data_IF_252622977168
#
_entry.id   IF_252622977168
#
_cell.length_a   1.000
_cell.length_b   1.000
_cell.length_c   1.000
_cell.angle_alpha   90.00
_cell.angle_beta   90.00
_cell.angle_gamma   90.00
#
_symmetry.space_group_name_H-M   'P 1'
#
loop_
_entity.id
_entity.type
_entity.pdbx_description
1 polymer ?
#
# COMPACT_ATOMS: atom_id res chain seq x y z
N UNK A 1 -13.72 -6.36 -1.31
CA UNK A 1 -15.62 -5.33 -0.23
C UNK A 1 -16.09 -4.34 -1.13
N UNK A 2 -17.15 -4.00 -0.74
CA UNK A 2 -18.36 -3.41 -1.55
C UNK A 2 -17.53 -1.85 -1.08
N UNK A 3 -18.09 -0.79 -2.22
CA UNK A 3 -18.29 0.19 -1.70
C UNK A 3 -20.02 0.88 -2.49
N UNK A 4 -19.97 2.03 -2.06
CA UNK A 4 -21.23 2.68 -2.38
C UNK A 4 -21.03 4.34 -2.13
N UNK A 5 -20.63 4.62 -3.34
CA UNK A 5 -21.17 6.35 -2.96
C UNK A 5 -22.34 6.51 -2.76
N UNK A 6 -22.91 7.49 -2.57
CA UNK A 6 -24.31 8.03 -2.09
C UNK A 6 -25.18 8.94 -3.15
N UNK A 7 -26.29 8.56 -3.18
CA UNK A 7 -27.39 9.71 -3.88
C UNK A 7 -27.20 11.08 -3.90
N UNK A 8 -26.88 11.95 -4.83
CA UNK A 8 -27.60 13.15 -4.32
C UNK A 8 -28.74 13.11 -4.15
N UNK A 9 -28.95 14.73 -3.83
CA UNK A 9 -30.32 15.10 -2.87
C UNK A 9 -31.41 15.44 -4.13
N UNK A 10 -32.36 15.34 -4.13
CA UNK A 10 -33.36 16.24 -4.83
C UNK A 10 -33.21 17.47 -4.86
N UNK A 11 -33.98 18.08 -5.80
CA UNK A 11 -34.24 19.34 -5.84
C UNK A 11 -35.40 19.41 -5.21
N UNK A 12 -35.91 21.03 -4.90
CA UNK A 12 -37.19 21.22 -4.52
C UNK A 12 -37.79 22.14 -4.94
N UNK A 13 -39.55 21.57 -5.16
CA UNK A 13 -40.25 22.88 -6.16
C UNK A 13 -41.10 23.55 -4.58
N UNK A 14 -40.62 24.86 -4.65
CA UNK A 14 -41.17 25.57 -3.37
C UNK A 14 -41.55 27.12 -4.23
N UNK A 15 -42.26 27.80 -3.68
CA UNK A 15 -42.65 29.12 -3.65
C UNK A 15 -42.72 30.28 -2.66
N UNK A 16 -42.12 31.39 -2.68
CA UNK A 16 -41.93 32.03 -1.60
C UNK A 16 -43.56 32.32 -1.20
N UNK A 17 -43.77 32.77 -0.17
CA UNK A 17 -45.15 32.56 0.85
C UNK A 17 -44.94 33.27 2.01
N UNK A 18 -44.96 34.80 1.76
CA UNK A 18 -44.72 35.54 3.17
C UNK A 18 -46.24 36.50 3.75
N UNK A 19 -46.43 36.97 4.38
CA UNK A 19 -47.39 38.33 4.88
C UNK A 19 -47.14 39.26 4.11
N UNK A 20 -48.02 39.27 3.23
CA UNK A 20 -48.34 40.45 1.87
C UNK A 20 -47.65 39.95 0.50
N UNK A 21 -47.22 39.08 0.62
CA UNK A 21 -46.72 38.51 -0.83
C UNK A 21 -47.98 37.05 -0.76
N UNK A 22 -48.40 37.14 -1.95
CA UNK A 22 -49.74 35.90 -1.74
C UNK A 22 -49.37 35.10 -3.09
N UNK A 23 -48.23 35.94 -3.90
CA UNK A 23 -47.90 35.19 -5.36
C UNK A 23 -46.25 35.27 -5.69
N UNK A 24 -45.82 34.74 -4.54
CA UNK A 24 -43.98 34.88 -4.34
C UNK A 24 -44.06 33.84 -5.69
N UNK A 25 -43.01 34.10 -6.21
CA UNK A 25 -41.85 33.60 -7.48
C UNK A 25 -41.26 32.08 -6.61
N UNK A 26 -40.84 31.28 -7.48
CA UNK A 26 -40.16 30.37 -7.12
C UNK A 26 -38.94 30.52 -6.42
N UNK A 27 -39.00 29.73 -5.19
CA UNK A 27 -37.72 29.17 -4.48
C UNK A 27 -37.39 28.48 -3.92
N UNK A 28 -37.42 26.75 -4.29
CA UNK A 28 -37.24 25.93 -4.19
C UNK A 28 -35.86 25.72 -4.97
N UNK A 29 -34.60 25.52 -3.88
CA UNK A 29 -33.50 25.22 -3.94
C UNK A 29 -32.98 23.78 -4.56
N UNK A 30 -31.72 23.59 -5.34
CA UNK A 30 -31.23 22.80 -5.47
C UNK A 30 -30.45 21.43 -4.31
N UNK A 31 -30.42 20.26 -4.56
CA UNK A 31 -30.42 19.21 -3.88
C UNK A 31 -28.41 19.18 -3.47
N UNK A 32 -27.83 18.60 -2.09
CA UNK A 32 -26.71 18.58 -2.19
C UNK A 32 -25.74 17.48 -2.92
N UNK A 33 -24.56 17.58 -3.69
CA UNK A 33 -24.17 16.27 -4.14
C UNK A 33 -24.13 15.18 -2.74
N UNK A 34 -24.17 14.15 -3.70
CA UNK A 34 -23.69 12.76 -2.61
C UNK A 34 -22.30 12.45 -2.50
N UNK A 35 -21.75 12.06 -1.52
CA UNK A 35 -19.92 11.49 -0.77
C UNK A 35 -19.59 10.75 -1.81
N UNK A 36 -18.63 10.99 -2.12
CA UNK A 36 -17.39 9.54 -2.72
C UNK A 36 -17.32 8.99 -1.99
N UNK A 37 -16.60 7.28 -2.68
CA UNK A 37 -15.50 7.19 -1.60
C UNK A 37 -14.49 6.90 -2.02
N UNK A 38 -13.26 7.28 -1.35
CA UNK A 38 -12.01 7.18 -1.56
C UNK A 38 -11.02 6.25 -0.92
N UNK A 39 -10.07 5.57 -1.56
CA UNK A 39 -9.08 4.61 -0.92
C UNK A 39 -7.79 5.78 -0.26
N UNK A 40 -7.35 5.47 0.76
CA UNK A 40 -6.15 6.07 1.22
C UNK A 40 -5.01 5.08 1.54
N UNK A 41 -3.64 4.96 1.29
CA UNK A 41 -2.42 4.32 1.76
C UNK A 41 -1.84 4.74 2.74
N UNK A 42 -2.41 3.63 3.96
CA UNK A 42 -1.54 4.23 5.06
C UNK A 42 -0.50 2.76 5.36
N UNK A 43 0.67 3.38 5.57
CA UNK A 43 1.94 3.09 6.02
C UNK A 43 1.85 2.15 7.44
N UNK A 44 0.90 2.50 8.33
CA UNK A 44 0.71 2.29 9.96
C UNK A 44 -0.12 0.95 9.77
N UNK A 45 -1.45 0.52 8.22
CA UNK A 45 -1.26 -0.75 7.89
C UNK A 45 -0.69 -1.86 7.39
N UNK A 46 -0.62 -2.97 7.94
CA UNK A 46 0.16 -3.76 6.98
C UNK A 46 -0.79 -5.00 6.59
N UNK A 47 -2.02 -5.31 7.23
CA UNK A 47 -3.10 -6.58 6.52
C UNK A 47 -4.10 -6.03 5.75
N UNK A 48 -4.61 -6.29 5.03
CA UNK A 48 -5.64 -6.47 4.65
C UNK A 48 -7.16 -7.20 5.10
N UNK A 49 -6.88 -8.25 6.20
CA UNK A 49 -7.39 -8.73 7.15
C UNK A 49 -8.85 -8.07 7.76
N UNK A 50 -8.74 -7.16 8.34
CA UNK A 50 -9.43 -6.08 8.58
C UNK A 50 -10.96 -5.80 7.42
N UNK A 51 -10.53 -5.98 6.42
CA UNK A 51 -11.42 -6.30 5.27
C UNK A 51 -12.76 -6.98 5.31
N UNK A 52 -12.11 -8.37 5.96
CA UNK A 52 -13.09 -9.81 6.35
C UNK A 52 -14.16 -9.25 7.05
N UNK A 53 -13.72 -8.12 7.63
CA UNK A 53 -14.89 -8.20 8.84
C UNK A 53 -16.18 -7.04 8.48
N UNK A 54 -15.71 -5.50 7.97
CA UNK A 54 -16.06 -4.62 7.50
C UNK A 54 -16.19 -5.01 5.60
N UNK A 55 -16.91 -5.31 5.17
CA UNK A 55 -17.21 -5.52 3.65
C UNK A 55 -17.78 -4.38 3.13
N UNK A 56 -18.69 -3.47 3.46
CA UNK A 56 -19.05 -2.51 2.89
C UNK A 56 -19.18 -1.07 3.85
N UNK A 57 -18.82 -0.60 3.00
CA UNK A 57 -18.51 0.81 3.15
C UNK A 57 -19.29 2.23 2.30
N UNK A 58 -20.05 2.75 2.90
CA UNK A 58 -21.11 3.62 2.51
C UNK A 58 -20.46 5.21 2.48
N UNK A 59 -20.44 6.03 1.78
CA UNK A 59 -19.97 7.49 1.86
C UNK A 59 -21.79 7.97 2.22
N UNK A 60 -21.41 9.22 2.61
CA UNK A 60 -22.50 10.29 2.97
C UNK A 60 -23.75 10.30 1.93
N UNK A 61 -24.99 10.66 2.04
CA UNK A 61 -25.94 10.96 1.42
C UNK A 61 -26.11 12.67 1.11
N UNK A 62 -26.44 12.94 -0.14
CA UNK A 62 -26.76 14.53 -0.22
C UNK A 62 -28.09 14.52 0.21
N UNK A 63 -27.62 15.82 1.30
CA UNK A 63 -29.41 16.62 1.83
C UNK A 63 -30.31 17.27 0.49
N UNK A 64 -31.69 16.86 0.56
CA UNK A 64 -32.63 17.41 -0.83
C UNK A 64 -32.14 19.21 -0.11
N UNK A 65 -32.51 19.91 -1.53
CA UNK A 65 -33.04 21.33 -1.36
C UNK A 65 -34.54 21.09 -0.58
N UNK A 66 -34.48 22.77 -0.24
CA UNK A 66 -35.46 22.88 0.75
C UNK A 66 -35.94 24.25 0.08
N UNK A 67 -37.49 24.79 0.61
CA UNK A 67 -37.50 26.12 0.14
C UNK A 67 -36.92 27.24 0.84
N UNK A 68 -37.10 28.52 0.42
CA UNK A 68 -36.51 29.56 1.26
C UNK A 68 -34.85 30.15 0.50
N UNK A 69 -34.92 28.79 -1.41
CA UNK A 69 -33.45 28.91 -1.38
C UNK A 69 -32.56 28.28 -0.37
N UNK A 70 -32.82 27.29 0.48
CA UNK A 70 -32.13 26.51 1.15
C UNK A 70 -31.15 25.24 0.44
N UNK A 71 -30.12 25.81 -0.07
CA UNK A 71 -29.69 24.61 -1.15
C UNK A 71 -29.10 23.60 0.17
N UNK A 72 -29.04 22.00 0.06
CA UNK A 72 -29.28 21.14 0.83
C UNK A 72 -27.54 20.75 0.71
N UNK A 73 -27.24 20.11 1.91
CA UNK A 73 -25.53 19.86 1.73
C UNK A 73 -24.99 18.63 1.53
N UNK A 74 -23.37 18.80 1.07
CA UNK A 74 -23.30 17.50 0.04
C UNK A 74 -22.90 16.55 0.90
N UNK A 75 -23.42 15.67 1.00
CA UNK A 75 -22.79 14.01 1.65
C UNK A 75 -21.30 14.06 1.74
N UNK A 76 -20.70 13.64 3.10
CA UNK A 76 -19.61 13.41 3.44
C UNK A 76 -19.15 12.29 2.44
N UNK A 77 -17.56 12.71 2.11
CA UNK A 77 -16.46 11.71 1.17
C UNK A 77 -16.18 10.72 2.75
N UNK A 78 -16.45 9.84 2.24
CA UNK A 78 -15.74 8.29 2.93
C UNK A 78 -14.15 7.87 1.96
N UNK A 79 -13.27 8.11 3.36
CA UNK A 79 -11.91 7.76 3.24
C UNK A 79 -11.99 6.69 3.80
N UNK A 80 -11.06 5.58 3.01
CA UNK A 80 -10.98 4.02 3.79
C UNK A 80 -9.23 3.93 3.51
N UNK A 81 -9.16 3.37 4.82
CA UNK A 81 -7.56 3.84 4.79
C UNK A 81 -6.94 2.31 4.12
N UNK A 82 -5.88 2.26 3.43
CA UNK A 82 -5.64 0.58 3.20
C UNK A 82 -4.25 0.11 2.95
N UNK A 83 -3.46 -0.87 3.02
CA UNK A 83 -1.96 -0.77 3.01
C UNK A 83 -1.44 0.21 2.07
N UNK A 84 -0.23 0.43 2.00
CA UNK A 84 0.54 0.59 1.20
C UNK A 84 0.64 -0.31 -0.24
N UNK A 85 0.58 -0.30 -1.44
CA UNK A 85 1.44 -1.46 -2.25
C UNK A 85 -0.41 -2.19 -2.71
N UNK A 86 -1.17 -1.65 -2.17
CA UNK A 86 -2.52 -1.76 -2.75
C UNK A 86 -3.24 -1.81 -3.98
N UNK A 87 -3.10 -3.18 -4.71
CA UNK A 87 -3.81 -3.06 -6.27
C UNK A 87 -5.22 -3.27 -5.99
N UNK A 88 -6.18 -2.31 -6.74
CA UNK A 88 -7.67 -1.90 -6.80
C UNK A 88 -7.98 -2.45 -8.25
N UNK A 89 -9.08 -3.72 -7.94
CA UNK A 89 -9.84 -3.54 -9.35
C UNK A 89 -11.25 -4.16 -9.21
N UNK A 90 -12.21 -4.15 -9.97
CA UNK A 90 -13.25 -4.25 -10.32
C UNK A 90 -13.32 -5.42 -10.24
N UNK A 91 -14.35 -6.29 -9.44
CA UNK A 91 -14.45 -7.53 -9.12
C UNK A 91 -15.71 -8.34 -10.33
N UNK A 92 -16.25 -7.40 -10.81
CA UNK A 92 -16.96 -7.85 -11.67
C UNK A 92 -16.64 -7.29 -13.20
N UNK A 93 -15.73 -6.95 -13.67
CA UNK A 93 -14.97 -6.19 -14.84
C UNK A 93 -13.42 -6.68 -14.86
N UNK A 94 -13.15 -6.97 -13.62
CA UNK A 94 -11.71 -7.67 -13.89
C UNK A 94 -10.23 -6.31 -13.58
N UNK A 95 -11.22 -4.92 -14.49
CA UNK A 95 -10.52 -3.96 -14.86
C UNK A 95 -9.47 -3.37 -13.46
N UNK A 96 -8.31 -3.28 -13.53
CA UNK A 96 -7.32 -2.70 -12.97
C UNK A 96 -8.09 -0.67 -12.95
N UNK A 97 -8.39 -0.55 -11.53
CA UNK A 97 -8.64 0.74 -11.39
C UNK A 97 -7.33 1.71 -10.72
N UNK A 98 -6.69 1.32 -10.08
CA UNK A 98 -4.99 1.94 -9.36
C UNK A 98 -4.53 1.03 -8.66
N UNK A 99 -3.26 1.48 -8.15
CA UNK A 99 -2.77 1.03 -7.26
C UNK A 99 -1.99 2.24 -6.37
N UNK A 100 -1.94 1.76 -5.01
CA UNK A 100 -1.57 2.63 -4.05
C UNK A 100 -0.28 2.44 -3.57
N UNK A 101 1.14 3.18 -3.78
CA UNK A 101 1.93 2.43 -3.61
C UNK A 101 2.76 3.28 -2.82
N UNK A 102 2.29 5.03 -2.26
CA UNK A 102 3.16 5.63 -1.69
C UNK A 102 2.07 5.87 -0.37
N UNK A 103 2.59 6.63 0.53
CA UNK A 103 1.67 6.57 2.10
C UNK A 103 1.16 8.09 1.32
N UNK A 104 -0.05 7.87 1.72
CA UNK A 104 -0.50 9.73 1.45
C UNK A 104 -1.63 9.61 0.22
N UNK A 105 -0.86 8.25 -1.01
CA UNK A 105 -1.31 8.09 -2.40
C UNK A 105 -3.38 7.84 -1.98
N UNK A 106 -4.05 8.54 -2.91
CA UNK A 106 -5.36 8.75 -2.60
C UNK A 106 -6.04 8.31 -4.24
N UNK A 107 -7.05 7.53 -4.19
CA UNK A 107 -7.74 6.67 -5.32
C UNK A 107 -9.51 6.76 -5.16
N UNK A 108 -9.70 7.45 -6.19
CA UNK A 108 -11.56 7.68 -6.12
C UNK A 108 -12.05 6.28 -6.60
N UNK A 109 -12.59 5.50 -5.60
CA UNK A 109 -13.29 4.32 -6.32
C UNK A 109 -14.75 4.14 -6.64
N UNK A 110 -15.87 5.05 -5.99
CA UNK A 110 -16.57 5.48 -6.42
C UNK A 110 -17.33 6.51 -6.44
N UNK A 111 -17.78 7.57 -7.18
CA UNK A 111 -18.41 8.62 -7.25
C UNK A 111 -19.65 9.25 -6.85
N UNK A 112 -20.03 9.95 -6.05
CA UNK A 112 -21.19 10.27 -5.48
C UNK A 112 -21.63 11.01 -7.10
N UNK A 113 -23.49 10.89 -6.35
CA UNK A 113 -24.37 11.03 -7.21
C UNK A 113 -24.14 12.70 -7.37
N UNK A 114 -24.83 13.04 -8.07
CA UNK A 114 -25.01 14.94 -8.46
C UNK A 114 -26.04 15.23 -8.16
N UNK A 115 -26.24 16.47 -7.56
CA UNK A 115 -27.33 17.01 -6.95
C UNK A 115 -28.90 17.47 -8.07
N UNK A 116 -29.89 17.25 -7.26
CA UNK A 116 -31.58 17.71 -8.70
C UNK A 116 -31.72 19.03 -8.24
N UNK A 117 -31.66 19.21 -9.21
CA UNK A 117 -32.11 21.22 -9.38
C UNK A 117 -33.44 21.29 -8.68
N UNK A 118 -33.53 22.72 -8.10
CA UNK A 118 -34.78 23.61 -7.27
C UNK A 118 -35.63 23.64 -8.84
N UNK A 119 -36.77 24.53 -8.60
CA UNK A 119 -37.66 24.77 -9.10
C UNK A 119 -37.07 26.06 -9.38
N UNK A 120 -36.41 27.33 -8.59
CA UNK A 120 -35.39 28.68 -9.24
C UNK A 120 -35.30 28.79 -10.23
N UNK A 121 -34.11 27.39 -11.01
CA UNK A 121 -33.60 27.50 -12.04
C UNK A 121 -34.27 27.19 -13.65
N UNK A 122 -35.32 27.00 -13.12
CA UNK A 122 -36.03 26.52 -14.49
C UNK A 122 -37.03 27.69 -14.49
N UNK A 123 -36.79 28.84 -14.32
CA UNK A 123 -37.71 30.22 -14.05
C UNK A 123 -37.20 30.55 -15.59
N UNK A 124 -38.34 31.18 -15.98
CA UNK A 124 -38.36 31.95 -17.67
C UNK A 124 -39.20 32.98 -17.90
N UNK A 125 -38.85 33.33 -19.07
CA UNK A 125 -39.73 34.95 -19.54
C UNK A 125 -41.78 34.09 -19.68
N UNK A 126 -41.58 32.90 -20.49
CA UNK A 126 -42.71 32.01 -20.48
C UNK A 126 -43.13 30.97 -19.22
N UNK A 127 -42.20 30.73 -18.41
CA UNK A 127 -42.89 30.16 -17.60
C UNK A 127 -42.15 30.67 -16.17
N UNK A 128 -43.33 31.15 -15.30
CA UNK A 128 -42.79 32.48 -14.23
C UNK A 128 -42.74 31.80 -12.78
N UNK A 129 -43.68 30.34 -12.77
CA UNK A 129 -43.89 29.74 -12.18
C UNK A 129 -43.88 28.09 -11.87
N UNK A 130 -42.28 27.86 -12.56
CA UNK A 130 -42.31 26.10 -12.62
C UNK A 130 -42.58 25.62 -11.61
N UNK A 131 -43.20 24.57 -11.39
CA UNK A 131 -43.34 23.26 -10.77
C UNK A 131 -42.16 22.07 -10.40
N UNK A 132 -41.79 22.36 -11.97
CA UNK A 132 -40.80 21.23 -12.13
C UNK A 132 -39.10 21.27 -11.80
N UNK A 133 -38.95 20.03 -10.90
CA UNK A 133 -38.06 20.32 -10.28
C UNK A 133 -36.73 18.72 -10.73
N UNK A 134 -35.62 18.30 -10.89
CA UNK A 134 -34.68 17.65 -10.45
C UNK A 134 -34.30 16.35 -9.47
N UNK A 135 -34.47 15.15 -9.42
CA UNK A 135 -33.90 14.45 -9.07
C UNK A 135 -32.60 14.26 -8.99
N UNK A 136 -32.17 14.20 -7.84
CA UNK A 136 -30.59 13.34 -7.61
C UNK A 136 -30.28 12.27 -8.67
N UNK A 137 -28.66 11.85 -8.97
CA UNK A 137 -28.75 10.99 -9.83
C UNK A 137 -28.25 10.46 -8.68
N UNK A 138 -28.05 8.84 -8.92
CA UNK A 138 -27.45 7.29 -8.24
C UNK A 138 -26.08 7.57 -7.97
N UNK A 139 -25.42 7.37 -6.82
CA UNK A 139 -23.75 7.13 -6.92
C UNK A 139 -23.39 5.94 -7.31
N UNK A 140 -22.29 5.90 -7.83
CA UNK A 140 -21.54 4.07 -7.96
C UNK A 140 -21.49 3.49 -7.03
N UNK A 141 -21.79 2.17 -7.38
CA UNK A 141 -22.01 0.94 -6.54
C UNK A 141 -20.78 0.00 -7.00
N UNK A 142 -19.46 -0.24 -6.36
CA UNK A 142 -18.30 -1.38 -6.89
C UNK A 142 -18.63 -2.47 -6.27
N UNK A 143 -18.31 -3.64 -6.35
CA UNK A 143 -17.19 -4.37 -5.40
C UNK A 143 -16.12 -4.44 -6.14
N UNK A 144 -14.86 -4.13 -5.22
CA UNK A 144 -13.89 -4.12 -5.50
C UNK A 144 -13.32 -5.70 -4.83
N UNK A 145 -11.79 -5.68 -5.78
CA UNK A 145 -10.84 -6.94 -5.31
C UNK A 145 -9.84 -5.93 -4.83
N UNK A 146 -9.52 -5.96 -3.77
CA UNK A 146 -7.87 -5.82 -2.99
C UNK A 146 -7.17 -6.40 -3.05
N UNK A 147 -5.65 -6.30 -3.84
CA UNK A 147 -4.88 -7.14 -3.86
C UNK A 147 -3.32 -6.72 -3.29
N UNK A 148 -2.62 -7.01 -2.27
CA UNK A 148 -1.89 -6.33 -1.54
C UNK A 148 -0.27 -6.72 -2.73
N UNK A 149 -0.43 -6.08 -3.33
CA UNK A 149 1.37 -6.39 -4.46
C UNK A 149 2.97 -6.62 -3.60
N UNK A 150 2.51 -5.38 -2.90
CA UNK A 150 4.17 -5.09 -2.06
C UNK A 150 4.31 -5.85 -0.64
N UNK A 151 5.05 -6.89 -0.54
CA UNK A 151 5.12 -7.52 0.64
C UNK A 151 5.96 -7.07 1.56
N UNK A 152 7.05 -6.58 0.82
CA UNK A 152 8.17 -5.67 1.78
C UNK A 152 9.11 -5.06 0.67
N UNK A 153 9.67 -4.09 1.25
CA UNK A 153 10.78 -3.12 0.48
C UNK A 153 12.31 -3.98 0.24
N UNK A 154 12.58 -4.68 1.51
CA UNK A 154 13.67 -5.84 2.15
C UNK A 154 12.99 -7.07 1.76
N UNK A 155 13.71 -8.04 1.16
CA UNK A 155 13.77 -9.56 1.70
C UNK A 155 14.72 -10.21 2.26
N UNK A 156 14.26 -11.07 3.50
CA UNK A 156 15.16 -11.77 3.89
C UNK A 156 15.71 -13.60 3.11
N UNK A 157 16.70 -13.31 3.06
CA UNK A 157 17.36 -14.68 2.31
C UNK A 157 18.10 -15.28 3.55
N UNK A 158 18.37 -16.40 3.79
CA UNK A 158 19.35 -17.55 4.97
C UNK A 158 18.78 -18.91 5.45
N UNK A 159 19.84 -19.51 5.51
CA UNK A 159 19.46 -20.79 6.20
C UNK A 159 18.66 -20.70 7.46
N UNK A 160 17.55 -21.79 7.83
CA UNK A 160 17.08 -21.76 8.98
C UNK A 160 18.05 -22.06 9.56
N UNK A 161 17.62 -21.31 10.99
CA UNK A 161 18.45 -20.56 12.49
C UNK A 161 19.40 -19.47 12.00
N UNK A 162 19.64 -18.87 10.17
CA UNK A 162 20.51 -17.92 10.27
C UNK A 162 20.28 -16.58 11.15
N UNK A 163 18.73 -16.78 11.81
CA UNK A 163 18.28 -15.51 12.67
C UNK A 163 17.97 -14.71 12.27
N UNK A 164 17.33 -14.87 10.97
CA UNK A 164 16.38 -13.90 10.07
C UNK A 164 15.07 -13.57 11.05
N UNK A 165 14.02 -14.06 11.67
CA UNK A 165 12.86 -13.97 12.47
C UNK A 165 13.91 -13.05 13.81
N UNK A 166 14.74 -13.46 14.26
CA UNK A 166 15.39 -12.66 15.70
C UNK A 166 16.07 -11.13 14.83
N UNK A 167 16.47 -10.74 13.94
CA UNK A 167 16.66 -9.88 13.24
C UNK A 167 15.26 -8.88 13.22
N UNK A 168 14.34 -9.61 12.15
CA UNK A 168 13.48 -8.71 11.86
C UNK A 168 12.58 -8.54 13.72
N UNK A 169 12.54 -9.26 14.56
CA UNK A 169 12.35 -8.80 15.66
C UNK A 169 12.90 -7.70 16.82
N UNK A 170 14.03 -7.72 16.40
CA UNK A 170 14.94 -6.78 16.94
C UNK A 170 15.04 -5.38 16.15
N UNK A 171 14.34 -5.03 14.85
CA UNK A 171 14.40 -3.76 14.00
C UNK A 171 13.06 -3.31 13.94
N UNK A 172 12.17 -4.16 13.99
CA UNK A 172 10.80 -3.82 13.95
C UNK A 172 10.69 -3.05 15.02
N UNK A 173 9.90 -1.57 14.36
CA UNK A 173 8.79 -0.94 15.54
C UNK A 173 7.73 -1.07 16.35
N UNK A 174 7.24 -2.18 15.59
CA UNK A 174 5.97 -3.03 16.15
C UNK A 174 6.25 -4.48 16.44
N UNK A 175 5.77 -5.14 17.24
CA UNK A 175 5.55 -7.03 17.08
C UNK A 175 5.16 -7.23 15.28
N UNK A 176 6.57 -7.99 15.30
CA UNK A 176 6.04 -8.75 13.85
C UNK A 176 4.90 -9.46 14.04
N UNK A 177 4.11 -9.16 13.03
CA UNK A 177 3.16 -9.96 12.58
C UNK A 177 3.15 -10.86 11.30
N UNK A 178 2.58 -12.22 11.84
CA UNK A 178 2.58 -13.23 11.21
C UNK A 178 1.49 -12.92 10.03
N UNK A 179 1.69 -12.70 8.89
CA UNK A 179 0.39 -12.23 8.00
C UNK A 179 0.52 -13.57 7.12
N UNK A 180 -1.18 -13.70 7.51
CA UNK A 180 -2.51 -15.16 7.10
C UNK A 180 -3.04 -14.58 5.42
N UNK A 181 -1.79 -15.06 4.65
CA UNK A 181 -2.16 -14.68 3.11
C UNK A 181 -2.82 -15.89 2.52
N UNK A 182 -4.58 -15.79 1.85
CA UNK A 182 -5.03 -17.34 1.54
C UNK A 182 -4.09 -18.08 0.56
N UNK A 183 -2.94 -17.73 0.44
CA UNK A 183 -2.14 -18.55 -0.92
C UNK A 183 -1.03 -18.98 -0.43
N UNK A 184 -0.57 -18.95 1.33
CA UNK A 184 0.74 -19.01 1.60
C UNK A 184 0.35 -20.36 2.41
N UNK A 185 1.10 -21.46 2.55
CA UNK A 185 0.75 -22.69 3.17
C UNK A 185 1.85 -21.63 4.30
N UNK A 186 3.06 -20.92 4.12
CA UNK A 186 4.09 -20.72 5.04
C UNK A 186 3.88 -19.11 5.22
N UNK A 187 4.06 -19.06 5.93
CA UNK A 187 3.24 -17.75 6.86
C UNK A 187 4.41 -16.46 7.03
N UNK A 188 5.03 -15.42 5.88
CA UNK A 188 5.81 -14.77 6.32
C UNK A 188 6.20 -13.75 7.17
N UNK A 189 6.67 -13.50 8.29
CA UNK A 189 7.32 -12.53 9.45
C UNK A 189 7.62 -11.20 8.78
N UNK A 190 6.61 -10.51 8.96
CA UNK A 190 6.99 -8.80 8.52
C UNK A 190 6.74 -7.97 9.43
N UNK A 191 8.06 -6.96 9.43
CA UNK A 191 8.50 -6.22 10.09
C UNK A 191 8.74 -5.11 10.05
N UNK A 192 8.06 -3.45 10.25
CA UNK A 192 8.33 -2.53 9.89
C UNK A 192 9.44 -1.55 10.56
N UNK A 193 10.29 -1.08 10.01
CA UNK A 193 11.39 -0.25 10.50
C UNK A 193 11.19 1.15 10.61
N UNK A 194 10.97 1.55 11.21
CA UNK A 194 11.17 3.10 11.29
C UNK A 194 12.26 3.89 11.83
N UNK A 195 12.84 4.79 11.41
CA UNK A 195 14.35 5.37 11.25
C UNK A 195 14.09 6.82 11.30
N UNK A 196 13.09 7.15 12.48
CA UNK A 196 12.69 8.69 12.24
C UNK A 196 11.13 8.62 11.77
N UNK A 197 10.84 10.51 12.26
CA UNK A 197 9.22 10.72 12.18
C UNK A 197 8.44 9.85 10.49
N UNK A 198 9.10 10.10 9.46
CA UNK A 198 8.71 10.16 8.35
C UNK A 198 9.40 8.71 7.75
N UNK A 199 10.37 8.22 7.85
CA UNK A 199 10.96 6.95 7.52
C UNK A 199 11.17 5.85 7.96
N UNK A 200 9.98 4.95 6.92
CA UNK A 200 9.83 3.38 7.22
C UNK A 200 10.13 2.61 5.87
N UNK A 201 10.27 1.30 6.25
CA UNK A 201 10.23 0.16 5.41
C UNK A 201 9.98 -0.83 6.13
N UNK A 202 9.48 -2.15 5.03
CA UNK A 202 9.29 -3.51 5.31
C UNK A 202 9.87 -4.38 5.11
N UNK A 203 10.02 -4.96 6.17
CA UNK A 203 10.96 -6.35 5.89
C UNK A 203 10.09 -7.45 5.68
N UNK A 204 10.49 -8.29 5.03
CA UNK A 204 9.92 -9.77 5.11
C UNK A 204 10.82 -10.87 4.88
N UNK A 205 10.61 -11.90 6.48
CA UNK A 205 11.22 -13.18 6.23
C UNK A 205 10.15 -14.31 5.18
N UNK A 206 11.25 -14.72 4.64
CA UNK A 206 11.13 -15.51 2.86
C UNK A 206 11.33 -16.94 3.87
N UNK A 207 10.23 -17.62 4.33
CA UNK A 207 10.56 -18.95 4.77
C UNK A 207 10.60 -20.19 3.82
N UNK A 208 11.10 -20.81 3.41
CA UNK A 208 11.18 -22.17 2.63
C UNK A 208 11.63 -22.07 1.10
N UNK A 209 13.38 -21.20 1.16
CA UNK A 209 13.89 -20.90 -0.13
C UNK A 209 15.23 -21.90 0.05
N UNK A 210 14.72 -22.76 0.90
CA UNK A 210 15.88 -23.73 1.04
C UNK A 210 15.55 -25.35 1.18
N UNK A 211 14.22 -25.86 0.73
CA UNK A 211 13.99 -27.52 0.82
C UNK A 211 12.80 -27.39 -0.72
N UNK A 212 13.27 -27.59 -1.95
CA UNK A 212 13.08 -28.11 -3.03
C UNK A 212 11.73 -26.98 -3.64
N UNK A 213 11.74 -26.15 -3.33
CA UNK A 213 10.62 -25.12 -4.13
C UNK A 213 10.82 -24.84 -5.79
N UNK A 214 12.14 -25.19 -5.91
CA UNK A 214 12.03 -25.49 -7.83
C UNK A 214 11.88 -26.70 -8.16
N UNK A 215 11.47 -27.65 -7.25
CA UNK A 215 10.93 -28.97 -7.77
C UNK A 215 9.28 -29.57 -7.68
N UNK A 216 8.50 -28.33 -7.75
CA UNK A 216 7.16 -28.56 -8.08
C UNK A 216 5.90 -28.61 -7.08
N UNK A 217 6.13 -27.94 -5.82
CA UNK A 217 5.06 -27.69 -5.46
C UNK A 217 5.08 -26.60 -5.36
N UNK A 218 3.53 -25.83 -6.43
CA UNK A 218 3.58 -24.61 -6.86
C UNK A 218 3.28 -23.42 -6.12
N UNK A 219 3.45 -23.50 -4.72
CA UNK A 219 2.97 -22.41 -3.83
C UNK A 219 4.52 -21.85 -3.46
N UNK A 220 5.53 -22.64 -3.38
CA UNK A 220 7.10 -21.89 -3.51
C UNK A 220 7.10 -20.95 -4.72
N UNK A 221 6.26 -21.16 -5.85
CA UNK A 221 6.55 -20.77 -6.84
C UNK A 221 5.78 -18.91 -6.73
N UNK A 222 4.76 -19.16 -6.26
CA UNK A 222 4.11 -17.96 -5.89
C UNK A 222 4.30 -17.11 -5.21
N UNK A 223 4.87 -17.50 -3.84
CA UNK A 223 5.92 -16.59 -2.98
C UNK A 223 6.84 -15.86 -3.67
N UNK A 224 7.93 -16.56 -4.35
CA UNK A 224 8.95 -16.35 -4.96
C UNK A 224 8.60 -15.05 -6.05
N UNK A 225 7.49 -14.99 -6.80
CA UNK A 225 6.88 -14.21 -7.46
C UNK A 225 6.38 -12.79 -6.59
N UNK A 226 6.15 -12.94 -5.46
CA UNK A 226 5.95 -11.71 -4.88
C UNK A 226 7.00 -10.87 -4.04
N UNK A 227 8.58 -11.81 -3.74
CA UNK A 227 9.86 -11.56 -3.57
C UNK A 227 10.25 -10.50 -5.44
N UNK A 228 10.40 -11.12 -5.99
CA UNK A 228 10.40 -10.27 -7.12
C UNK A 228 10.15 -8.87 -7.34
N UNK A 229 9.28 -8.49 -6.19
CA UNK A 229 8.45 -6.71 -6.11
C UNK A 229 9.51 -6.47 -4.81
N UNK A 230 10.75 -7.22 -4.36
CA UNK A 230 11.21 -6.33 -3.17
C UNK A 230 12.39 -5.43 -3.73
N UNK A 231 12.68 -4.48 -3.00
CA UNK A 231 13.74 -3.69 -3.53
C UNK A 231 15.26 -4.42 -3.52
N UNK A 232 14.99 -4.66 -2.03
CA UNK A 232 16.57 -5.02 -2.10
C UNK A 232 16.82 -6.54 -1.20
N UNK A 233 17.48 -7.37 -1.41
CA UNK A 233 17.69 -8.74 -0.68
C UNK A 233 18.62 -8.81 0.17
N UNK A 234 17.91 -9.29 1.23
CA UNK A 234 19.38 -9.38 2.43
C UNK A 234 19.68 -10.87 2.56
N UNK A 235 20.86 -11.00 2.48
CA UNK A 235 21.15 -12.52 3.07
C UNK A 235 21.68 -12.68 3.94
N UNK A 236 20.94 -13.20 5.06
CA UNK A 236 22.18 -13.25 6.34
C UNK A 236 22.59 -14.93 6.16
N UNK A 237 23.91 -14.53 6.73
CA UNK A 237 24.68 -15.82 6.84
C UNK A 237 25.07 -15.71 8.48
N UNK A 238 24.87 -16.99 8.75
CA UNK A 238 25.18 -17.72 10.30
C UNK A 238 26.66 -17.93 10.26
N UNK A 239 27.56 -16.81 10.96
CA UNK A 239 29.13 -16.69 10.98
C UNK A 239 29.63 -17.62 12.15
N UNK A 240 28.90 -17.94 13.47
CA UNK A 240 28.95 -18.41 14.48
C UNK A 240 29.03 -20.36 14.32
N UNK A 241 28.91 -20.72 13.48
CA UNK A 241 29.33 -21.94 13.18
C UNK A 241 30.43 -22.62 13.27
N UNK A 242 30.69 -23.43 13.82
CA UNK A 242 32.06 -24.27 13.99
C UNK A 242 32.65 -24.20 12.46
N UNK A 243 32.15 -24.82 11.12
CA UNK A 243 32.79 -25.38 10.23
C UNK A 243 32.37 -24.26 9.17
N UNK A 244 33.60 -23.50 8.91
CA UNK A 244 33.86 -22.32 7.69
C UNK A 244 33.04 -22.77 6.22
N UNK A 245 33.48 -24.36 5.88
CA UNK A 245 33.80 -24.44 4.76
C UNK A 245 32.18 -24.76 4.72
N UNK A 246 31.48 -25.66 5.74
CA UNK A 246 29.89 -25.57 5.43
C UNK A 246 29.63 -23.76 5.46
N UNK A 247 29.49 -23.09 6.42
CA UNK A 247 28.97 -21.79 5.77
C UNK A 247 29.07 -21.32 4.63
N UNK A 248 30.13 -21.53 3.53
CA UNK A 248 30.36 -20.69 2.35
C UNK A 248 29.45 -21.67 1.24
N UNK A 249 29.40 -23.28 1.85
CA UNK A 249 28.56 -24.33 1.10
C UNK A 249 27.00 -23.87 1.03
N UNK A 250 26.39 -23.34 2.16
CA UNK A 250 25.06 -23.23 2.60
C UNK A 250 24.75 -21.97 1.92
N UNK A 251 25.88 -20.86 1.95
CA UNK A 251 25.68 -19.22 1.50
C UNK A 251 25.34 -19.70 -0.12
N UNK A 252 26.45 -20.35 -0.59
CA UNK A 252 26.65 -20.77 -1.85
C UNK A 252 25.21 -21.28 -2.51
N UNK A 253 24.54 -22.68 -1.70
CA UNK A 253 23.99 -23.19 -2.16
C UNK A 253 22.19 -21.80 -2.41
N UNK A 254 22.14 -21.29 -1.29
CA UNK A 254 20.86 -20.25 -1.60
C UNK A 254 21.37 -19.42 -2.54
N UNK A 255 22.42 -18.86 -3.01
CA UNK A 255 22.70 -17.63 -4.02
C UNK A 255 21.98 -18.61 -5.84
N UNK A 256 22.67 -19.73 -5.63
CA UNK A 256 22.52 -20.68 -6.60
C UNK A 256 20.63 -20.72 -7.00
N UNK A 257 19.92 -21.29 -5.65
CA UNK A 257 18.47 -21.19 -5.80
C UNK A 257 18.11 -19.95 -6.11
N UNK A 258 18.48 -18.69 -5.75
CA UNK A 258 18.06 -17.33 -6.21
C UNK A 258 18.15 -17.36 -7.45
N UNK A 259 19.44 -17.97 -7.81
CA UNK A 259 19.88 -17.60 -9.49
C UNK A 259 18.83 -19.27 -10.40
N UNK A 260 18.60 -20.27 -10.18
CA UNK A 260 17.76 -21.52 -10.80
C UNK A 260 16.60 -20.60 -10.64
N UNK A 261 16.00 -20.07 -9.99
CA UNK A 261 14.79 -19.37 -9.91
C UNK A 261 14.56 -18.53 -10.99
N UNK A 262 15.12 -18.02 -11.50
CA UNK A 262 15.40 -16.62 -12.64
C UNK A 262 14.23 -15.19 -12.48
N UNK A 263 13.88 -14.84 -13.37
CA UNK A 263 13.35 -13.55 -13.77
C UNK A 263 14.08 -12.44 -13.23
N UNK A 264 13.10 -11.57 -12.25
CA UNK A 264 13.64 -10.35 -12.07
C UNK A 264 14.18 -10.77 -10.83
N UNK A 265 13.83 -11.65 -9.83
CA UNK A 265 14.83 -12.31 -8.10
C UNK A 265 15.94 -12.05 -8.87
N UNK A 266 16.32 -12.29 -9.26
CA UNK A 266 18.04 -12.99 -9.87
C UNK A 266 18.79 -11.94 -10.48
N UNK A 267 18.18 -10.79 -10.53
CA UNK A 267 19.15 -9.64 -10.66
C UNK A 267 18.56 -8.04 -9.80
N UNK A 268 17.84 -8.78 -8.95
CA UNK A 268 17.88 -8.18 -7.51
C UNK A 268 19.17 -7.80 -6.96
N UNK A 269 19.07 -6.43 -6.98
CA UNK A 269 20.35 -6.03 -5.29
C UNK A 269 20.43 -6.90 -4.14
N UNK A 270 21.85 -7.66 -4.14
CA UNK A 270 21.75 -8.33 -2.45
C UNK A 270 22.96 -8.23 -1.66
N UNK A 271 22.73 -7.89 -0.91
CA UNK A 271 23.81 -7.80 0.01
C UNK A 271 23.92 -8.93 1.24
N UNK A 272 25.59 -9.20 1.59
CA UNK A 272 25.57 -10.21 2.77
C UNK A 272 25.29 -9.61 4.10
N UNK A 273 24.84 -10.09 5.06
CA UNK A 273 24.82 -10.07 6.24
C UNK A 273 25.44 -10.93 7.34
N UNK A 274 26.23 -10.85 7.81
CA UNK A 274 27.21 -11.77 8.69
C UNK A 274 26.33 -11.82 9.83
N UNK A 275 25.63 -12.62 10.56
CA UNK A 275 25.25 -12.53 11.82
C UNK A 275 25.51 -13.03 12.97
N UNK A 276 25.66 -13.12 13.65
CA UNK A 276 25.53 -14.04 15.51
C UNK A 276 27.37 -13.70 15.37
N UNK A 277 28.11 -12.19 14.46
CA UNK A 277 29.26 -11.69 15.84
C UNK A 277 29.52 -11.66 16.71
N UNK A 278 28.22 -11.69 17.82
CA UNK A 278 28.49 -11.44 19.33
C UNK A 278 29.39 -13.22 19.73
N UNK A 279 29.45 -13.91 18.86
CA UNK A 279 29.97 -15.45 19.36
C UNK A 279 31.34 -15.74 18.90
N UNK A 280 31.89 -15.09 18.15
CA UNK A 280 33.37 -14.78 17.58
C UNK A 280 34.41 -13.22 18.55
N UNK A 281 35.28 -13.97 18.49
CA UNK A 281 36.94 -12.58 18.39
C UNK A 281 36.38 -12.06 17.34
N UNK A 282 36.98 -10.68 17.63
CA UNK A 282 37.27 -9.57 15.86
C UNK A 282 38.78 -10.44 15.13
N UNK A 283 39.13 -11.10 15.81
CA UNK A 283 40.32 -11.89 14.88
C UNK A 283 39.37 -13.22 13.84
N UNK A 284 38.74 -14.02 14.93
CA UNK A 284 38.08 -14.54 13.84
C UNK A 284 36.95 -14.30 13.56
N UNK A 285 36.28 -13.14 13.69
CA UNK A 285 35.44 -12.73 12.74
C UNK A 285 35.93 -11.56 11.43
N UNK A 286 37.28 -11.57 11.25
CA UNK A 286 37.71 -11.31 10.08
C UNK A 286 38.39 -12.08 9.25
N UNK A 287 38.71 -13.22 9.87
CA UNK A 287 38.84 -14.35 9.28
C UNK A 287 37.98 -15.25 8.16
N UNK A 288 36.99 -15.65 9.17
CA UNK A 288 36.03 -15.80 8.68
C UNK A 288 35.07 -15.12 7.41
N UNK A 289 35.16 -13.86 7.83
CA UNK A 289 35.03 -12.99 6.65
C UNK A 289 35.32 -13.23 5.28
N UNK A 290 36.31 -12.60 5.49
CA UNK A 290 37.83 -12.87 4.04
C UNK A 290 37.51 -14.20 3.70
N UNK A 291 37.81 -15.37 4.28
CA UNK A 291 37.36 -16.60 3.96
C UNK A 291 36.32 -16.80 3.03
N UNK A 292 35.00 -16.74 3.47
CA UNK A 292 33.45 -16.41 3.22
C UNK A 292 33.47 -15.90 1.70
N UNK A 293 33.73 -14.77 1.42
CA UNK A 293 34.10 -13.76 0.73
C UNK A 293 34.85 -13.92 -0.17
N UNK A 294 36.21 -14.93 -0.12
CA UNK A 294 37.08 -15.02 -1.04
C UNK A 294 36.37 -16.48 -1.79
N UNK A 295 35.58 -17.21 -0.94
CA UNK A 295 35.02 -18.57 -1.59
C UNK A 295 33.87 -18.35 -2.47
N UNK A 296 33.20 -17.05 -1.59
CA UNK A 296 31.77 -16.91 -2.95
C UNK A 296 32.38 -16.10 -3.92
N UNK A 297 33.62 -15.39 -4.20
CA UNK A 297 33.85 -14.20 -5.03
C UNK A 297 32.97 -13.44 -4.95
N UNK A 298 32.74 -13.04 -3.81
CA UNK A 298 31.63 -11.66 -3.46
C UNK A 298 32.29 -10.06 -3.68
N UNK A 299 31.81 -9.36 -4.53
CA UNK A 299 32.52 -8.14 -4.28
C UNK A 299 31.00 -6.83 -3.87
N UNK A 300 30.02 -7.24 -3.68
CA UNK A 300 28.95 -6.55 -3.17
C UNK A 300 28.92 -6.10 -1.76
N UNK A 301 28.30 -5.48 -1.00
CA UNK A 301 27.94 -4.66 0.29
C UNK A 301 27.54 -5.76 1.15
N UNK A 302 28.90 -5.77 2.19
CA UNK A 302 28.59 -6.57 3.38
C UNK A 302 28.48 -6.15 5.05
N UNK A 303 27.98 -6.34 5.97
CA UNK A 303 27.57 -5.61 6.91
C UNK A 303 27.74 -7.09 7.97
N UNK A 304 28.37 -6.30 9.13
CA UNK A 304 28.20 -7.46 10.36
C UNK A 304 27.54 -7.11 11.23
N UNK A 305 26.74 -7.92 12.09
CA UNK A 305 25.39 -7.74 13.09
C UNK A 305 25.29 -8.89 14.03
N UNK A 306 24.78 -8.87 14.88
CA UNK A 306 24.57 -9.50 15.94
C UNK A 306 22.62 -9.33 16.03
N UNK A 307 21.54 -10.27 15.44
CA UNK A 307 20.33 -9.45 16.09
C UNK A 307 20.25 -10.06 17.51
N UNK A 308 20.53 -10.10 18.51
CA UNK A 308 20.52 -10.54 19.54
C UNK A 308 21.16 -9.40 20.24
N UNK A 309 22.24 -9.11 20.26
CA UNK A 309 22.63 -7.52 21.05
C UNK A 309 22.29 -6.32 20.33
N UNK A 310 21.64 -6.45 18.79
CA UNK A 310 21.56 -5.01 18.08
C UNK A 310 23.02 -4.61 17.75
N UNK A 311 24.33 -5.02 17.92
CA UNK A 311 25.51 -4.73 17.00
C UNK A 311 25.44 -4.29 15.80
N UNK A 312 25.78 -3.43 15.32
CA UNK A 312 26.05 -3.16 13.93
C UNK A 312 24.74 -3.21 12.82
N UNK A 313 23.56 -3.54 13.44
CA UNK A 313 21.94 -3.04 12.81
C UNK A 313 21.84 -1.63 12.51
N UNK A 314 21.87 -0.66 13.32
CA UNK A 314 21.70 0.75 13.32
C UNK A 314 22.47 0.90 12.09
N UNK A 315 23.52 0.53 11.53
CA UNK A 315 24.45 0.87 10.14
C UNK A 315 23.82 0.13 9.44
N UNK A 316 23.19 -0.66 9.19
CA UNK A 316 22.83 -1.43 8.32
C UNK A 316 21.50 -1.28 7.88
N UNK A 317 20.65 -0.57 8.92
CA UNK A 317 19.43 0.44 8.47
C UNK A 317 19.47 1.48 7.88
N UNK A 318 20.50 2.09 8.19
CA UNK A 318 20.60 3.98 7.54
C UNK A 318 21.31 3.16 6.11
N UNK A 319 21.90 2.41 6.07
CA UNK A 319 22.38 1.56 4.72
C UNK A 319 21.24 1.48 3.80
N UNK A 320 20.41 0.34 4.25
CA UNK A 320 19.11 0.15 3.47
C UNK A 320 17.98 1.02 3.34
N UNK A 321 17.92 2.01 3.94
CA UNK A 321 17.29 3.35 4.01
C UNK A 321 17.76 4.62 2.80
N UNK A 322 18.86 4.19 3.12
CA UNK A 322 19.47 5.22 1.84
C UNK A 322 19.45 4.74 0.47
N UNK A 323 19.32 3.63 0.42
CA UNK A 323 19.33 2.99 -0.66
C UNK A 323 17.90 2.73 -1.41
N UNK A 324 17.18 2.73 -0.44
CA UNK A 324 15.56 3.07 -0.81
C UNK A 324 15.01 4.15 -1.04
N UNK A 325 15.65 5.24 -0.73
CA UNK A 325 15.53 6.51 -0.77
C UNK A 325 16.45 6.92 -2.24
N UNK A 326 17.41 6.64 -2.61
CA UNK A 326 18.25 6.33 -3.90
C UNK A 326 17.36 6.07 -5.29
N UNK A 327 16.25 5.03 -5.20
CA UNK A 327 15.99 4.21 -5.88
C UNK A 327 14.33 5.01 -6.34
N UNK A 328 13.94 5.47 -5.07
CA UNK A 328 12.42 6.17 -4.68
C UNK A 328 12.79 7.95 -5.69
N UNK A 329 14.18 8.52 -5.76
CA UNK A 329 14.74 9.02 -6.10
C UNK A 329 14.50 9.81 -7.81
N UNK A 330 14.80 8.18 -8.17
CA UNK A 330 15.23 7.78 -9.91
C UNK A 330 13.77 7.21 -10.37
N UNK A 331 12.62 7.09 -9.54
CA UNK A 331 11.45 6.42 -10.38
C UNK A 331 10.96 7.87 -10.37
N UNK A 332 10.90 8.67 -11.91
CA UNK A 332 10.35 9.81 -12.23
C UNK A 332 8.83 9.87 -11.86
N UNK A 333 8.59 10.79 -10.62
CA UNK A 333 7.52 11.68 -10.50
C UNK A 333 6.35 11.36 -11.60
N UNK A 334 5.64 10.84 -11.73
CA UNK A 334 4.56 11.69 -12.83
C UNK A 334 4.72 13.19 -12.70
N UNK A 335 5.25 13.98 -13.35
CA UNK A 335 5.11 15.57 -13.51
C UNK A 335 3.28 15.81 -13.22
N UNK A 336 2.88 16.35 -12.24
CA UNK A 336 1.94 17.14 -12.09
C UNK A 336 1.72 17.98 -13.53
N UNK A 337 1.23 17.79 -14.39
CA UNK A 337 0.98 18.50 -15.60
C UNK A 337 0.02 19.64 -15.23
N UNK A 338 -0.01 19.80 -14.76
CA UNK A 338 -1.78 20.41 -14.10
C UNK A 338 -1.28 21.91 -13.49
N UNK A 339 -0.40 22.64 -13.91
CA UNK A 339 -0.47 24.33 -14.08
C UNK A 339 0.29 24.71 -15.37
N UNK A 340 -1.09 24.47 -15.99
CA UNK A 340 -0.81 25.60 -17.40
C UNK A 340 -1.78 26.89 -16.44
N UNK A 341 -0.98 28.25 -16.32
CA UNK A 341 -2.00 29.41 -15.86
C UNK A 341 -2.92 29.93 -16.57
N UNK A 342 -4.32 30.04 -16.00
CA UNK A 342 -5.42 30.38 -16.90
C UNK A 342 -4.98 31.76 -17.41
N UNK A 343 -4.99 32.14 -18.99
CA UNK A 343 -4.96 32.76 -19.40
C UNK A 343 -6.50 33.37 -19.56
N UNK A 344 -6.73 34.76 -19.00
CA UNK A 344 -8.06 34.99 -18.75
C UNK A 344 -8.69 36.07 -20.19
N UNK A 345 -7.90 35.79 -21.50
CA UNK A 345 -7.92 36.63 -22.77
C UNK A 345 -8.05 35.40 -23.90
N UNK A 346 -8.69 34.35 -23.55
CA UNK A 346 -8.76 33.44 -25.02
C UNK A 346 -10.22 32.92 -24.90
#
# INVERSE_FOLDING_TARGET
IKVEASDGGNGCASFRREKYIPRGGPDGADGGDGGSVYLIADSGLNPLVDFRHKRLHRAGRGQNGMGRQMTGHKGEDLHVKVPVGTRVSDADTEETIGELLNHGDTLLVAQGGRHGIGNIHFKSSTNRAPRQFTNGTEGDRRTLHLELIVLADVGLLGMPNAGKSSFISKVSSARPKVADYPFTTLYPNLGVVSLGDDRSFVIADIPGVIEGAAEGAGLGIQFLKHLERTRLLLHIIDIGQWDSEQIAAEAGQIIHEVEKFGGDLAGRERWIVLNKIDLLSEEERRGRREMLLAELGWEGPVFEISAVTGEGTKVLLQAIMRRIDEERAVEPGEEDDDEKPYDPLQ
#
